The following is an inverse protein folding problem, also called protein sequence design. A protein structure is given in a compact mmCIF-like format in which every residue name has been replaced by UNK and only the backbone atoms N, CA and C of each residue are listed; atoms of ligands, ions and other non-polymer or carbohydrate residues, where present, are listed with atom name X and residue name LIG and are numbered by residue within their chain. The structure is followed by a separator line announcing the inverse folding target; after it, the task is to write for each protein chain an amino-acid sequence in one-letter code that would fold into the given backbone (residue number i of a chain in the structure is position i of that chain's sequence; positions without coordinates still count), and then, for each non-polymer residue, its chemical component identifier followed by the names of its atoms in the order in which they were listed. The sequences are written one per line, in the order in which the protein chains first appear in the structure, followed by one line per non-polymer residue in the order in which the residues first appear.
data_IF_404797019867
#
_entry.id   IF_404797019867
#
_cell.length_a   1.000
_cell.length_b   1.000
_cell.length_c   1.000
_cell.angle_alpha   90.00
_cell.angle_beta   90.00
_cell.angle_gamma   90.00
#
_symmetry.space_group_name_H-M   'P 1'
#
loop_
_entity.id
_entity.type
_entity.pdbx_description
1 polymer ?
#
# COMPACT_ATOMS: atom_id res chain seq x y z
N UNK A 1 4.07 1.66 13.08
CA UNK A 1 3.59 0.39 12.84
C UNK A 1 2.28 1.16 12.04
N UNK A 2 2.12 0.98 10.47
CA UNK A 2 0.99 1.89 9.93
C UNK A 2 -0.14 0.93 9.48
N UNK A 3 -0.26 0.08 10.80
CA UNK A 3 -1.67 -0.90 10.97
C UNK A 3 -3.39 -0.51 10.52
N UNK A 4 -3.11 0.66 11.34
CA UNK A 4 -4.40 1.64 10.92
C UNK A 4 -4.85 1.78 9.53
N UNK A 5 -3.58 2.03 8.76
CA UNK A 5 -4.05 2.36 6.92
C UNK A 5 -4.80 0.66 6.65
N UNK A 6 -4.40 -0.07 6.95
CA UNK A 6 -5.49 -1.74 6.64
C UNK A 6 -6.49 -1.50 7.36
N UNK A 7 -6.30 -1.53 8.65
CA UNK A 7 -7.33 -1.72 9.52
C UNK A 7 -7.88 -0.80 10.61
N UNK A 8 -8.66 0.06 10.93
CA UNK A 8 -10.00 -0.11 9.50
C UNK A 8 -10.07 0.73 8.64
N UNK A 9 -8.80 1.07 7.81
CA UNK A 9 -9.00 2.37 7.02
C UNK A 9 -9.29 1.26 5.64
N UNK A 10 -7.95 0.45 4.37
CA UNK A 10 -8.11 0.07 3.77
C UNK A 10 -9.40 -0.95 3.57
N UNK A 11 -9.55 -1.83 4.26
CA UNK A 11 -10.77 -2.78 4.65
C UNK A 11 -11.66 -2.29 4.57
N UNK A 12 -12.08 -1.35 5.99
CA UNK A 12 -13.10 -0.55 6.47
C UNK A 12 -14.17 -1.64 6.66
N UNK A 13 -14.16 -2.23 7.62
CA UNK A 13 -15.16 -3.75 7.28
C UNK A 13 -16.29 -3.18 8.19
N UNK A 14 -16.65 -2.01 8.69
CA UNK A 14 -17.84 -1.05 9.31
C UNK A 14 -18.58 -0.26 8.30
N UNK A 15 -17.58 -0.21 6.95
CA UNK A 15 -18.21 0.56 5.91
C UNK A 15 -18.17 2.17 6.02
N UNK A 16 -17.48 2.50 7.62
CA UNK A 16 -17.33 3.84 8.45
C UNK A 16 -17.13 4.70 7.02
N UNK A 17 -15.46 4.43 6.63
CA UNK A 17 -14.81 5.70 5.29
C UNK A 17 -15.28 5.76 4.27
N UNK A 18 -16.17 4.85 3.42
CA UNK A 18 -17.26 4.83 2.44
C UNK A 18 -16.56 4.80 1.17
N UNK A 19 -15.32 4.19 1.42
CA UNK A 19 -14.28 4.84 0.60
C UNK A 19 -14.20 3.30 -0.77
N UNK A 20 -14.98 2.39 -0.30
CA UNK A 20 -14.96 1.75 -1.55
C UNK A 20 -13.62 0.92 -2.11
N UNK A 21 -12.37 1.22 -1.14
CA UNK A 21 -10.86 1.05 -1.74
C UNK A 21 -11.10 -0.66 -1.42
N UNK A 22 -11.76 -1.06 -0.53
CA UNK A 22 -11.32 -2.38 0.00
C UNK A 22 -12.07 -3.44 -1.16
N UNK A 23 -13.14 -2.94 -2.36
CA UNK A 23 -13.51 -3.65 -3.41
C UNK A 23 -12.22 -4.45 -4.00
N UNK A 24 -11.40 -4.03 -4.60
CA UNK A 24 -10.31 -4.32 -5.27
C UNK A 24 -9.31 -5.33 -4.59
N UNK A 25 -9.25 -5.24 -3.31
CA UNK A 25 -8.61 -6.29 -2.48
C UNK A 25 -9.69 -7.60 -2.58
N UNK A 26 -10.86 -7.27 -1.63
CA UNK A 26 -11.93 -8.35 -1.77
C UNK A 26 -12.11 -9.47 -2.87
N UNK A 27 -12.27 -8.56 -4.35
CA UNK A 27 -12.30 -9.03 -5.27
C UNK A 27 -10.68 -9.75 -6.09
N UNK A 28 -9.58 -10.03 -5.09
CA UNK A 28 -8.57 -10.39 -5.36
C UNK A 28 -8.71 -11.76 -4.41
N UNK A 29 -9.67 -11.71 -3.29
CA UNK A 29 -9.74 -13.14 -2.03
C UNK A 29 -9.01 -12.32 -0.98
N UNK A 30 -8.76 -11.33 -0.27
CA UNK A 30 -8.42 -10.64 0.61
C UNK A 30 -9.29 -10.16 1.69
N UNK A 31 -8.93 -10.23 2.65
CA UNK A 31 -10.42 -9.85 3.75
C UNK A 31 -9.23 -9.37 4.65
N UNK A 32 -9.83 -8.72 5.99
CA UNK A 32 -9.11 -8.05 7.23
C UNK A 32 -8.24 -9.22 7.59
N UNK A 33 -8.34 -10.04 8.01
CA UNK A 33 -7.91 -11.24 8.19
C UNK A 33 -5.98 -11.38 8.30
N UNK A 34 -5.80 -10.70 6.58
CA UNK A 34 -4.91 -10.67 5.87
C UNK A 34 -4.21 -9.07 6.37
N UNK A 35 -4.79 -8.49 6.34
CA UNK A 35 -4.24 -7.12 6.94
C UNK A 35 -2.81 -6.84 7.27
N UNK A 36 -2.24 -7.47 8.26
CA UNK A 36 -0.91 -7.96 8.77
C UNK A 36 0.05 -8.58 7.82
N UNK A 37 -0.39 -9.21 6.59
CA UNK A 37 0.63 -9.74 5.73
C UNK A 37 0.38 -9.14 4.67
N UNK A 38 -0.42 -8.32 4.11
CA UNK A 38 -0.49 -7.19 3.34
C UNK A 38 0.33 -5.81 3.69
N UNK A 39 0.44 -5.43 5.16
CA UNK A 39 1.04 -4.66 5.68
C UNK A 39 2.93 -5.39 5.50
N UNK A 40 2.64 -6.45 5.63
CA UNK A 40 4.56 -6.82 5.80
C UNK A 40 4.77 -7.16 4.23
N UNK A 41 4.37 -7.52 3.46
CA UNK A 41 4.32 -7.44 2.00
C UNK A 41 5.02 -5.99 1.33
N UNK A 42 3.66 -5.25 1.21
CA UNK A 42 4.17 -3.95 0.90
C UNK A 42 5.11 -3.27 1.64
N UNK A 43 5.37 -3.59 3.15
CA UNK A 43 6.79 -2.74 3.61
C UNK A 43 8.05 -3.24 3.27
N UNK A 44 8.02 -4.67 2.80
CA UNK A 44 8.76 -5.85 2.43
C UNK A 44 9.47 -4.81 0.64
N UNK A 45 8.64 -4.87 0.05
CA UNK A 45 8.71 -4.50 -1.24
C UNK A 45 8.73 -3.42 -1.59
N UNK A 46 8.38 -2.56 -0.72
CA UNK A 46 8.82 -0.73 -0.48
C UNK A 46 10.13 -0.44 -0.08
N UNK A 47 10.60 -1.44 0.92
CA UNK A 47 12.40 -1.06 1.11
C UNK A 47 13.10 -1.28 0.13
N UNK A 48 12.80 -2.35 -0.69
CA UNK A 48 13.67 -3.51 -1.17
C UNK A 48 13.32 -2.58 -2.83
N UNK A 49 12.64 -1.44 -2.95
CA UNK A 49 12.16 -1.00 -4.29
C UNK A 49 12.67 0.05 -4.36
N UNK A 50 12.77 0.76 -2.63
CA UNK A 50 13.91 1.84 -2.65
C UNK A 50 14.86 2.19 -2.84
N UNK A 51 15.59 1.02 -1.97
CA UNK A 51 17.59 0.65 -2.33
C UNK A 51 17.37 0.90 -3.22
N UNK A 52 16.70 0.00 -4.06
CA UNK A 52 17.07 0.04 -5.64
C UNK A 52 17.06 0.91 -6.77
N UNK A 53 16.41 2.03 -6.26
CA UNK A 53 15.70 3.00 -6.96
C UNK A 53 14.35 3.44 -8.09
N UNK A 54 14.04 1.96 -7.75
CA UNK A 54 12.59 1.29 -8.72
C UNK A 54 11.27 2.24 -8.03
N UNK A 55 11.55 3.62 -8.33
CA UNK A 55 10.24 4.05 -7.57
C UNK A 55 9.79 5.13 -8.76
N UNK A 56 8.79 5.59 -8.53
CA UNK A 56 8.08 7.09 -9.04
C UNK A 56 8.41 8.20 -8.23
N UNK A 57 8.84 9.36 -8.79
CA UNK A 57 8.86 10.70 -7.90
C UNK A 57 7.48 10.97 -7.89
N UNK A 58 7.21 11.72 -6.73
CA UNK A 58 5.75 12.16 -6.81
C UNK A 58 5.97 13.74 -6.42
N UNK A 59 4.79 14.48 -5.59
CA UNK A 59 5.10 15.81 -4.98
C UNK A 59 6.03 16.17 -3.84
N UNK A 60 7.22 16.97 -3.76
CA UNK A 60 8.35 16.83 -3.03
C UNK A 60 7.36 18.40 -2.32
N UNK A 61 7.33 18.45 -1.06
CA UNK A 61 6.70 19.55 -0.13
C UNK A 61 7.14 19.04 1.40
N UNK A 62 6.98 20.43 2.06
CA UNK A 62 7.78 20.89 3.30
C UNK A 62 7.34 18.90 4.39
N UNK A 63 6.49 18.34 3.88
CA UNK A 63 6.87 16.69 4.72
C UNK A 63 7.56 15.84 4.00
N UNK A 64 7.92 16.37 2.94
CA UNK A 64 9.07 15.23 1.86
C UNK A 64 8.88 15.43 0.65
N UNK A 65 9.47 13.67 0.60
CA UNK A 65 9.26 13.63 -0.74
C UNK A 65 8.51 12.11 -1.05
N UNK A 66 7.24 12.42 -1.91
CA UNK A 66 6.32 11.60 -2.22
C UNK A 66 7.08 10.72 -3.36
N UNK A 67 7.01 9.16 -3.22
CA UNK A 67 7.33 8.52 -4.01
C UNK A 67 6.14 7.57 -4.05
N UNK A 68 5.98 6.97 -5.44
CA UNK A 68 4.95 5.76 -5.97
C UNK A 68 6.10 4.58 -6.04
N UNK A 69 5.49 3.51 -5.08
CA UNK A 69 6.33 2.13 -5.43
C UNK A 69 4.92 1.13 -6.44
N UNK A 70 5.31 0.18 -7.13
CA UNK A 70 4.46 -0.76 -7.60
C UNK A 70 4.83 -1.89 -7.06
N UNK A 71 3.32 -2.36 -6.51
CA UNK A 71 3.47 -3.47 -5.53
C UNK A 71 2.61 -4.41 -6.33
N UNK A 72 3.18 -5.75 -6.48
CA UNK A 72 2.89 -6.76 -6.87
C UNK A 72 2.60 -8.11 -5.76
N UNK A 73 1.41 -8.23 -5.99
CA UNK A 73 0.61 -9.88 -5.18
C UNK A 73 0.33 -10.56 -5.42
N UNK A 74 -0.23 -12.16 -5.52
CA UNK A 74 -0.38 -12.59 -5.51
C UNK A 74 -2.22 -13.05 -5.44
N UNK A 75 -3.37 -13.14 -6.42
CA UNK A 75 -4.77 -13.04 -6.17
C UNK A 75 -5.18 -14.51 -5.43
N UNK A 76 -5.70 -14.46 -3.98
CA UNK A 76 -5.99 -16.04 -3.59
C UNK A 76 -6.70 -16.84 -3.92
N UNK A 77 -7.66 -16.01 -5.09
CA UNK A 77 -8.45 -16.63 -5.65
C UNK A 77 -7.98 -17.70 -6.47
N UNK A 78 -6.66 -18.05 -6.83
CA UNK A 78 -5.81 -18.98 -7.63
C UNK A 78 -5.80 -18.21 -9.02
N UNK A 79 -6.12 -16.74 -9.10
CA UNK A 79 -5.75 -15.80 -10.47
C UNK A 79 -4.16 -15.56 -10.49
N UNK A 80 -4.00 -14.87 -11.76
CA UNK A 80 -2.39 -14.35 -11.76
C UNK A 80 -1.85 -12.97 -10.70
N UNK A 81 -0.78 -12.58 -10.17
CA UNK A 81 -0.68 -11.56 -10.15
C UNK A 81 -1.11 -10.59 -9.92
N UNK A 82 -1.57 -9.50 -9.52
CA UNK A 82 -2.07 -8.08 -9.66
C UNK A 82 -0.68 -7.37 -8.64
N UNK A 83 -1.28 -6.14 -9.73
CA UNK A 83 -0.26 -4.82 -9.77
C UNK A 83 -1.09 -3.38 -9.74
N UNK A 84 -0.63 -2.90 -8.65
CA UNK A 84 -0.76 -1.33 -7.80
C UNK A 84 0.20 -0.67 -7.83
N UNK A 85 -0.24 0.47 -7.39
CA UNK A 85 0.85 1.69 -7.25
C UNK A 85 0.54 1.88 -5.45
N UNK A 86 1.75 2.36 -4.62
CA UNK A 86 1.70 2.17 -3.53
C UNK A 86 2.04 3.68 -2.83
N UNK A 87 1.73 4.92 -2.17
CA UNK A 87 1.85 6.25 -1.73
C UNK A 87 3.05 6.02 -0.88
N UNK A 88 4.12 6.30 -0.81
CA UNK A 88 4.91 6.71 0.20
C UNK A 88 5.64 8.21 0.94
N UNK A 89 6.08 8.37 1.69
CA UNK A 89 6.27 9.36 2.26
C UNK A 89 7.69 9.53 2.57
N UNK A 90 9.28 9.64 1.94
CA UNK A 90 10.56 9.70 2.12
C UNK A 90 10.74 10.86 2.91
N UNK A 91 11.15 10.84 4.30
CA UNK A 91 11.86 11.80 5.12
C UNK A 91 13.31 12.16 5.13
N UNK A 92 13.90 13.09 5.48
CA UNK A 92 15.06 13.43 5.08
C UNK A 92 16.30 12.38 5.59
N UNK A 93 15.79 12.03 6.95
CA UNK A 93 16.71 10.37 7.33
C UNK A 93 16.59 9.47 6.82
N UNK A 94 15.70 9.39 5.39
CA UNK A 94 15.87 8.48 4.61
C UNK A 94 14.59 7.10 4.86
N UNK A 95 13.84 7.37 6.23
CA UNK A 95 13.26 6.63 6.70
C UNK A 95 11.51 6.49 5.50
N UNK A 96 10.99 5.65 5.17
CA UNK A 96 9.66 5.47 4.78
C UNK A 96 8.85 5.54 5.44
N UNK A 97 7.36 5.68 5.23
CA UNK A 97 6.31 6.24 5.95
C UNK A 97 5.32 5.75 4.72
N UNK A 98 3.91 4.78 4.62
CA UNK A 98 2.92 4.51 3.83
C UNK A 98 2.13 5.72 4.01
N UNK A 99 1.47 6.38 3.14
CA UNK A 99 0.75 7.51 3.19
C UNK A 99 -0.63 6.54 2.00
N UNK A 100 -0.63 5.69 0.97
CA UNK A 100 -1.39 5.50 1.05
C UNK A 100 -1.21 4.08 0.45
N UNK A 101 -2.05 2.90 0.95
CA UNK A 101 -1.88 1.69 0.62
C UNK A 101 -2.06 1.38 -0.86
N UNK A 102 -3.40 2.25 -0.75
CA UNK A 102 -3.71 1.64 -2.45
C UNK A 102 -4.26 3.14 -2.92
N UNK A 103 -3.48 3.44 -4.10
CA UNK A 103 -3.64 4.82 -5.35
C UNK A 103 -4.25 3.71 -6.40
N UNK A 104 -5.69 4.44 -6.61
CA UNK A 104 -6.11 4.07 -7.96
C UNK A 104 -5.90 4.79 -9.40
N UNK A 105 -5.44 4.12 -10.21
CA UNK A 105 -5.18 5.06 -11.37
C UNK A 105 -4.35 6.05 -12.20
#
# INVERSE_FOLDING_TARGET
SEYSKFDPYLFDPDNFYKHGKNRAFESWGYTVNDARWLQAELEKQALKKYIAGDYTLGKLNKDGQRINIRIEIPRKDGGRMVSFLSGWMVYPNGSLKLTTPYGGK
#
